data_IF_747719714727
#
_entry.id   IF_747719714727
#
_cell.length_a   1.000
_cell.length_b   1.000
_cell.length_c   1.000
_cell.angle_alpha   90.00
_cell.angle_beta   90.00
_cell.angle_gamma   90.00
#
_symmetry.space_group_name_H-M   'P 1'
#
loop_
_entity.id
_entity.type
_entity.pdbx_description
1 polymer ?
#
# COMPACT_ATOMS: atom_id res chain seq x y z
N UNK A 1 -12.75 5.68 10.76
CA UNK A 1 -13.78 4.53 10.10
C UNK A 1 -14.02 3.60 11.10
N UNK A 2 -15.05 4.03 11.64
CA UNK A 2 -15.72 2.91 12.97
C UNK A 2 -16.27 1.60 12.43
N UNK A 3 -15.28 0.77 11.62
CA UNK A 3 -15.53 -0.40 10.73
C UNK A 3 -14.88 -1.49 12.44
N UNK A 4 -16.08 -2.54 13.04
CA UNK A 4 -15.46 -3.52 13.53
C UNK A 4 -14.84 -4.12 12.88
N UNK A 5 -13.93 -5.11 14.00
CA UNK A 5 -12.63 -5.78 13.40
C UNK A 5 -13.46 -6.93 12.83
N UNK A 6 -14.81 -7.99 13.14
CA UNK A 6 -15.21 -8.57 12.27
C UNK A 6 -16.04 -8.56 11.16
N UNK A 7 -16.22 -7.04 10.75
CA UNK A 7 -17.10 -6.68 9.49
C UNK A 7 -15.50 -6.92 8.77
N UNK A 8 -14.66 -6.25 8.70
CA UNK A 8 -13.23 -6.16 7.83
C UNK A 8 -13.09 -7.75 7.78
N UNK A 9 -13.07 -8.77 8.73
CA UNK A 9 -12.82 -9.76 8.45
C UNK A 9 -13.87 -10.55 7.30
N UNK A 10 -15.25 -10.61 7.18
CA UNK A 10 -16.02 -10.51 5.93
C UNK A 10 -16.24 -9.91 4.89
N UNK A 11 -15.47 -8.59 4.56
CA UNK A 11 -14.83 -7.78 3.84
C UNK A 11 -13.89 -9.00 2.70
N UNK A 12 -14.23 -9.70 1.38
CA UNK A 12 -13.16 -9.70 0.97
C UNK A 12 -12.39 -8.43 0.37
N UNK A 13 -10.78 -8.68 -0.11
CA UNK A 13 -9.73 -7.92 -0.31
C UNK A 13 -10.22 -7.27 -1.62
N UNK A 14 -10.44 -7.59 -2.58
CA UNK A 14 -11.82 -6.51 -3.71
C UNK A 14 -12.56 -5.12 -3.12
N UNK A 15 -13.39 -5.63 -1.77
CA UNK A 15 -14.08 -4.72 -1.26
C UNK A 15 -13.50 -3.64 -0.40
N UNK A 16 -12.70 -4.17 0.36
CA UNK A 16 -11.61 -3.64 0.99
C UNK A 16 -10.86 -2.64 0.19
N UNK A 17 -10.29 -3.02 -0.95
CA UNK A 17 -9.50 -1.97 -1.89
C UNK A 17 -10.56 -0.95 -2.68
N UNK A 18 -11.69 -1.32 -2.80
CA UNK A 18 -12.71 -0.42 -3.33
C UNK A 18 -13.09 0.36 -2.76
N UNK A 19 -12.39 0.62 -0.95
CA UNK A 19 -13.04 1.96 -0.24
C UNK A 19 -11.90 2.94 -0.49
N UNK A 20 -12.90 4.06 -0.68
CA UNK A 20 -12.00 5.40 -0.94
C UNK A 20 -11.05 5.99 -0.35
N UNK A 21 -10.90 5.38 1.41
CA UNK A 21 -9.94 5.77 2.12
C UNK A 21 -9.03 4.93 2.31
N UNK A 22 -8.85 3.30 1.26
CA UNK A 22 -8.25 2.48 1.06
C UNK A 22 -7.61 2.81 0.25
N UNK A 23 -8.37 3.54 -1.08
CA UNK A 23 -7.51 4.00 -2.28
C UNK A 23 -6.80 5.18 -2.67
N UNK A 24 -7.25 5.88 -1.56
CA UNK A 24 -6.25 7.56 -0.99
C UNK A 24 -5.26 7.04 -0.46
N UNK A 25 -5.24 6.08 0.65
CA UNK A 25 -4.15 5.61 1.28
C UNK A 25 -2.67 4.48 0.73
N UNK A 26 -3.43 3.91 -0.23
CA UNK A 26 -2.95 3.30 -1.42
C UNK A 26 -2.14 4.48 -2.38
N UNK A 27 -2.52 4.97 -2.76
CA UNK A 27 -2.04 6.09 -3.87
C UNK A 27 -1.11 7.46 -2.91
N UNK A 28 -1.51 7.88 -1.48
CA UNK A 28 -0.48 8.51 -1.22
C UNK A 28 1.02 7.45 -0.62
N UNK A 29 0.75 6.14 -0.61
CA UNK A 29 1.91 4.93 -0.10
C UNK A 29 2.75 5.06 -1.77
N UNK A 30 1.85 4.94 -2.76
CA UNK A 30 2.89 5.29 -3.69
C UNK A 30 3.56 6.04 -4.54
N UNK A 31 2.82 7.48 -4.28
CA UNK A 31 3.69 8.48 -4.26
C UNK A 31 4.95 8.62 -3.10
N UNK A 32 4.79 8.16 -2.00
CA UNK A 32 6.13 8.36 -1.27
C UNK A 32 7.03 6.90 -1.52
N UNK A 33 6.58 6.25 -1.96
CA UNK A 33 7.40 4.96 -2.50
C UNK A 33 8.11 5.50 -3.74
N UNK A 34 7.69 5.95 -4.85
CA UNK A 34 7.57 6.44 -5.95
C UNK A 34 9.44 7.39 -5.73
N UNK A 35 8.88 8.52 -4.43
CA UNK A 35 10.23 10.05 -3.79
C UNK A 35 10.82 8.59 -3.43
N UNK A 36 10.92 7.57 -2.58
CA UNK A 36 11.83 6.95 -2.24
C UNK A 36 12.71 6.55 -2.87
N UNK A 37 12.13 5.73 -3.68
CA UNK A 37 12.46 5.03 -5.23
C UNK A 37 13.64 5.88 -6.15
N UNK A 38 12.96 7.29 -5.89
CA UNK A 38 13.86 8.06 -6.84
C UNK A 38 15.14 8.50 -6.00
N UNK A 39 15.31 8.36 -5.00
CA UNK A 39 16.03 9.02 -3.88
C UNK A 39 17.01 7.30 -3.83
N UNK A 40 16.78 6.32 -3.81
CA UNK A 40 17.34 5.24 -3.69
C UNK A 40 18.33 4.71 -5.29
N UNK A 41 17.55 5.37 -6.34
CA UNK A 41 17.93 5.25 -7.41
C UNK A 41 19.21 5.99 -7.89
N UNK A 42 19.20 7.48 -7.39
CA UNK A 42 19.94 8.54 -6.94
C UNK A 42 21.21 7.99 -6.24
N UNK A 43 20.90 7.18 -5.56
CA UNK A 43 21.98 6.94 -4.53
C UNK A 43 22.70 5.80 -4.57
N UNK A 44 22.21 4.36 -5.22
CA UNK A 44 22.38 3.41 -5.68
C UNK A 44 22.59 3.46 -7.16
N UNK A 45 22.27 3.81 -8.14
CA UNK A 45 22.21 3.78 -9.53
C UNK A 45 21.67 2.53 -9.85
N UNK A 46 22.19 2.15 -11.10
CA UNK A 46 21.26 0.96 -11.83
C UNK A 46 21.64 -0.42 -11.06
N UNK A 47 22.46 -0.50 -10.13
CA UNK A 47 22.84 -1.58 -9.15
C UNK A 47 21.57 -2.89 -8.97
N UNK A 48 20.62 -1.97 -8.59
CA UNK A 48 19.92 -2.80 -7.28
C UNK A 48 18.23 -2.94 -8.46
N UNK A 49 18.11 -4.02 -8.22
CA UNK A 49 16.49 -4.54 -9.09
C UNK A 49 15.18 -4.67 -7.60
N UNK A 50 15.19 -2.94 -7.95
CA UNK A 50 14.12 -2.08 -6.86
C UNK A 50 12.87 -2.66 -7.09
N UNK A 51 12.40 -3.99 -6.35
CA UNK A 51 10.56 -4.15 -6.10
C UNK A 51 9.96 -3.45 -5.09
N UNK A 52 8.99 -2.78 -5.51
CA UNK A 52 8.75 -1.66 -4.75
C UNK A 52 7.05 -2.24 -4.25
N UNK A 53 7.11 -2.34 -2.70
CA UNK A 53 5.33 -2.67 -2.65
C UNK A 53 4.53 -1.68 -1.71
N UNK A 54 3.55 -1.50 -2.24
CA UNK A 54 2.40 -0.45 -1.53
C UNK A 54 1.86 -1.47 -0.57
N UNK A 55 2.10 -1.05 0.91
CA UNK A 55 1.56 -1.69 1.91
C UNK A 55 0.39 -0.91 2.53
N UNK A 56 -0.33 -1.02 2.99
CA UNK A 56 -1.42 -0.05 3.63
C UNK A 56 -2.59 -1.19 4.88
N UNK A 57 -2.41 -1.08 6.09
CA UNK A 57 -2.23 -1.69 7.09
C UNK A 57 -4.10 -0.78 7.03
N UNK A 58 -5.07 -1.88 7.35
CA UNK A 58 -6.83 -1.13 7.58
C UNK A 58 -7.42 -2.16 8.93
N UNK A 59 -6.65 -1.16 9.97
CA UNK A 59 -6.68 -1.11 11.48
C UNK A 59 -5.82 -1.75 11.80
N UNK A 60 -5.56 -2.63 12.57
CA UNK A 60 -5.03 -3.81 13.19
C UNK A 60 -4.97 -5.42 12.81
N UNK A 61 -6.35 -5.47 11.81
CA UNK A 61 -6.34 -6.75 11.65
C UNK A 61 -6.11 -7.66 10.16
N UNK A 62 -5.85 -6.19 9.08
CA UNK A 62 -5.64 -6.47 7.69
C UNK A 62 -4.50 -5.99 7.36
N UNK A 63 -4.06 -6.09 6.29
CA UNK A 63 -2.73 -5.84 5.94
C UNK A 63 -3.32 -5.79 4.00
N UNK A 64 -2.90 -4.66 3.17
CA UNK A 64 -3.46 -5.28 1.64
C UNK A 64 -1.88 -4.33 1.58
N UNK A 65 -1.50 -5.68 0.47
CA UNK A 65 -0.05 -5.13 -0.17
C UNK A 65 -0.50 -5.25 -1.73
N UNK A 66 0.27 -4.10 -2.48
CA UNK A 66 0.22 -3.92 -3.73
C UNK A 66 1.80 -4.05 -4.22
N UNK A 67 1.78 -4.78 -5.19
CA UNK A 67 3.40 -4.86 -5.55
C UNK A 67 2.98 -3.53 -6.80
N UNK A 68 4.08 -2.49 -6.68
CA UNK A 68 4.07 -1.49 -7.84
C UNK A 68 5.96 -1.55 -8.32
N UNK A 69 5.04 -2.15 -10.16
CA UNK A 69 6.06 -2.05 -10.74
C UNK A 69 6.58 -1.19 -11.60
#
# INVERSE_FOLDING_TARGET
MGLTASQLKQLSDDELKAKEIVKEKLAESENQLKTYRQSLQSHYGNQLRLHSYSVVAVGYERIIHCEIK
#
